data_IF_265636310162
#
_entry.id   IF_265636310162
#
_cell.length_a   1.000
_cell.length_b   1.000
_cell.length_c   1.000
_cell.angle_alpha   90.00
_cell.angle_beta   90.00
_cell.angle_gamma   90.00
#
_symmetry.space_group_name_H-M   'P 1'
#
loop_
_entity.id
_entity.type
_entity.pdbx_description
1 polymer ?
#
# COMPACT_ATOMS: atom_id res chain seq x y z
N UNK A 1 9.06 2.44 -47.87
CA UNK A 1 9.68 3.33 -47.63
C UNK A 1 8.63 4.49 -46.94
N UNK A 2 8.48 4.31 -45.41
CA UNK A 2 8.99 3.88 -44.14
C UNK A 2 7.88 3.30 -43.45
N UNK A 3 7.90 2.10 -42.72
CA UNK A 3 7.09 1.84 -41.59
C UNK A 3 6.88 2.44 -40.35
N UNK A 4 5.59 2.80 -40.14
CA UNK A 4 5.35 3.60 -39.10
C UNK A 4 5.29 2.40 -37.89
N UNK A 5 7.23 1.99 -37.64
CA UNK A 5 6.87 1.50 -36.69
C UNK A 5 6.50 2.31 -35.40
N UNK A 6 5.38 1.40 -34.29
CA UNK A 6 5.58 1.97 -33.00
C UNK A 6 6.46 2.58 -32.43
N UNK A 7 6.32 3.89 -31.83
CA UNK A 7 7.53 4.13 -30.50
C UNK A 7 7.38 2.92 -29.46
N UNK A 8 8.85 2.47 -28.80
CA UNK A 8 9.01 1.60 -27.65
C UNK A 8 8.01 1.86 -26.29
N UNK A 9 6.87 1.92 -26.77
CA UNK A 9 6.00 1.78 -25.17
C UNK A 9 6.54 0.85 -24.15
N UNK A 10 7.16 1.76 -23.17
CA UNK A 10 7.62 1.72 -21.88
C UNK A 10 7.01 0.73 -21.43
N UNK A 11 8.06 -0.60 -21.77
CA UNK A 11 7.77 -1.86 -21.13
C UNK A 11 8.68 -1.24 -19.79
N UNK A 12 7.56 -0.98 -18.62
CA UNK A 12 8.23 -1.17 -17.17
C UNK A 12 9.24 -2.42 -16.96
N UNK A 13 10.31 -1.85 -16.18
CA UNK A 13 11.62 -2.80 -16.28
C UNK A 13 10.92 -3.78 -15.06
N UNK A 14 11.49 -5.33 -16.12
CA UNK A 14 10.96 -6.81 -15.51
C UNK A 14 10.97 -6.67 -14.13
N UNK A 15 11.79 -5.92 -13.38
CA UNK A 15 11.54 -6.53 -11.97
C UNK A 15 10.53 -5.01 -11.21
N UNK A 16 9.96 -4.06 -11.48
CA UNK A 16 9.10 -3.75 -11.34
C UNK A 16 7.64 -4.20 -11.32
N UNK A 17 7.49 -4.94 -12.96
CA UNK A 17 6.11 -5.75 -12.62
C UNK A 17 6.43 -7.34 -11.48
N UNK A 18 7.61 -7.71 -12.07
CA UNK A 18 7.97 -8.69 -10.65
C UNK A 18 7.30 -8.42 -9.14
N UNK A 19 8.33 -7.11 -8.59
CA UNK A 19 7.48 -6.46 -7.82
C UNK A 19 6.04 -6.17 -6.85
N UNK A 20 5.53 -5.62 -8.52
CA UNK A 20 4.27 -5.21 -7.96
C UNK A 20 3.19 -7.07 -8.11
N UNK A 21 3.31 -8.01 -8.84
CA UNK A 21 3.10 -9.00 -9.00
C UNK A 21 2.90 -9.52 -7.26
N UNK A 22 4.55 -9.99 -7.17
CA UNK A 22 4.54 -10.36 -5.85
C UNK A 22 4.19 -9.66 -4.30
N UNK A 23 3.74 -8.54 -4.42
CA UNK A 23 3.24 -7.68 -3.80
C UNK A 23 1.35 -7.85 -3.90
N UNK A 24 1.01 -8.28 -4.63
CA UNK A 24 -0.62 -8.97 -4.91
C UNK A 24 -0.53 -9.77 -4.03
N UNK A 25 0.18 -10.43 -4.58
CA UNK A 25 0.04 -12.23 -3.95
C UNK A 25 0.43 -12.03 -2.21
N UNK A 26 1.55 -11.50 -2.05
CA UNK A 26 2.01 -11.07 -0.48
C UNK A 26 0.52 -10.66 0.93
N UNK A 27 -0.25 -9.55 -0.26
CA UNK A 27 -1.15 -8.89 0.31
C UNK A 27 -2.31 -9.73 0.36
N UNK A 28 -2.96 -10.87 0.07
CA UNK A 28 -3.85 -11.10 0.01
C UNK A 28 -3.86 -12.35 1.58
N UNK A 29 -2.80 -13.15 1.20
CA UNK A 29 -2.74 -14.00 2.52
C UNK A 29 -2.49 -13.16 4.21
N UNK A 30 -1.51 -11.79 3.99
CA UNK A 30 -1.35 -11.33 4.84
C UNK A 30 -2.59 -10.12 5.33
N UNK A 31 -3.78 -9.87 4.47
CA UNK A 31 -4.87 -9.51 4.92
C UNK A 31 -5.59 -10.18 5.51
N UNK A 32 -5.18 -11.79 5.21
CA UNK A 32 -6.05 -12.68 5.97
C UNK A 32 -5.49 -13.17 7.18
N UNK A 33 -4.38 -12.96 7.54
CA UNK A 33 -3.93 -13.19 8.69
C UNK A 33 -4.50 -11.77 9.39
N UNK A 34 -4.59 -10.99 9.37
CA UNK A 34 -4.62 -9.35 9.94
C UNK A 34 -6.69 -9.97 10.35
N UNK A 35 -7.30 -10.15 9.29
CA UNK A 35 -8.47 -9.82 9.28
C UNK A 35 -8.76 -11.30 10.52
N UNK A 36 -7.82 -12.46 10.48
CA UNK A 36 -8.00 -13.55 11.20
C UNK A 36 -7.78 -13.05 12.69
N UNK A 37 -6.49 -12.71 12.79
CA UNK A 37 -6.40 -12.13 14.29
C UNK A 37 -7.27 -11.02 14.29
N UNK A 38 -7.55 -9.93 14.05
CA UNK A 38 -8.93 -9.13 14.54
C UNK A 38 -10.17 -9.80 14.79
N UNK A 39 -10.78 -11.10 14.72
CA UNK A 39 -11.32 -11.59 14.73
C UNK A 39 -11.19 -12.34 15.75
N UNK A 40 -10.23 -12.59 16.14
CA UNK A 40 -9.66 -13.51 17.05
C UNK A 40 -9.64 -12.49 18.80
N UNK A 41 -9.31 -11.21 18.26
CA UNK A 41 -8.80 -10.54 19.32
C UNK A 41 -10.19 -9.98 20.13
N UNK A 42 -11.37 -9.79 19.43
CA UNK A 42 -12.84 -10.41 19.25
C UNK A 42 -13.59 -11.22 20.05
N UNK A 43 -12.63 -12.20 20.84
CA UNK A 43 -13.14 -13.12 21.75
C UNK A 43 -12.21 -13.55 22.92
N UNK A 44 -13.01 -14.50 23.82
CA UNK A 44 -11.96 -14.21 25.42
C UNK A 44 -10.84 -14.71 25.36
N UNK A 45 -9.73 -13.91 25.61
CA UNK A 45 -8.07 -14.52 25.62
C UNK A 45 -8.06 -14.54 26.62
N UNK A 46 -6.95 -15.07 27.20
CA UNK A 46 -6.22 -15.06 28.40
C UNK A 46 -5.27 -13.90 28.04
N UNK A 47 -4.45 -12.66 28.77
CA UNK A 47 -3.43 -11.94 29.41
C UNK A 47 -2.53 -11.96 28.25
N UNK A 48 -1.91 -12.66 28.30
CA UNK A 48 -1.00 -13.61 27.24
C UNK A 48 -1.50 -13.85 25.83
N UNK A 49 -2.10 -14.20 25.13
CA UNK A 49 -2.67 -14.89 24.74
C UNK A 49 -3.29 -13.20 23.35
N UNK A 50 -4.29 -12.46 24.37
CA UNK A 50 -4.43 -11.22 23.53
C UNK A 50 -2.77 -10.11 23.54
N UNK A 51 -2.14 -10.23 24.59
CA UNK A 51 -0.50 -9.73 23.75
C UNK A 51 0.04 -10.47 22.60
N UNK A 52 -0.14 -11.69 22.21
CA UNK A 52 0.67 -12.11 21.33
C UNK A 52 -0.09 -11.85 19.63
N UNK A 53 -1.56 -11.95 20.20
CA UNK A 53 -2.68 -11.55 19.01
C UNK A 53 -2.77 -10.04 19.08
N UNK A 54 -2.47 -9.12 19.75
CA UNK A 54 -2.13 -7.77 19.57
C UNK A 54 -0.62 -7.39 18.74
N UNK A 55 0.42 -8.27 19.33
CA UNK A 55 2.10 -8.30 18.73
C UNK A 55 1.32 -8.67 16.97
N UNK A 56 0.81 -9.73 16.98
CA UNK A 56 0.77 -9.66 15.50
C UNK A 56 0.25 -8.74 14.78
N UNK A 57 -1.20 -8.34 14.94
CA UNK A 57 -1.50 -7.58 14.29
C UNK A 57 -1.01 -6.42 14.20
N UNK A 58 -0.18 -5.88 15.13
CA UNK A 58 0.84 -4.26 14.85
C UNK A 58 2.06 -5.18 13.77
N UNK A 59 2.54 -6.42 13.98
CA UNK A 59 3.50 -6.63 13.10
C UNK A 59 2.65 -6.74 11.57
N UNK A 60 1.97 -7.23 11.31
CA UNK A 60 0.98 -7.34 10.18
C UNK A 60 0.96 -6.46 9.83
N UNK A 61 0.56 -5.12 10.14
CA UNK A 61 0.08 -3.70 9.47
C UNK A 61 1.13 -3.20 9.30
N UNK A 62 2.74 -2.95 10.06
CA UNK A 62 3.49 -2.23 9.57
C UNK A 62 4.19 -3.40 8.32
N UNK A 63 4.11 -4.33 8.31
CA UNK A 63 4.72 -5.68 7.26
C UNK A 63 3.65 -4.60 6.04
N UNK A 64 2.67 -4.65 5.72
CA UNK A 64 1.46 -4.43 4.73
C UNK A 64 2.25 -2.45 4.62
N UNK A 65 2.49 -2.06 5.37
CA UNK A 65 2.74 -0.40 4.80
C UNK A 65 4.32 -0.36 4.49
N UNK A 66 5.68 -1.30 4.88
CA UNK A 66 6.77 -1.76 4.23
C UNK A 66 6.26 -2.21 2.89
N UNK A 67 5.74 -3.39 2.52
CA UNK A 67 5.23 -3.56 1.35
C UNK A 67 4.36 -2.34 0.07
N UNK A 68 3.77 -1.35 0.77
CA UNK A 68 3.29 -0.87 -0.06
C UNK A 68 4.09 0.61 -0.31
N UNK A 69 5.20 0.80 0.71
CA UNK A 69 6.29 1.62 0.37
C UNK A 69 7.26 1.24 -0.82
N UNK A 70 7.94 0.25 -0.45
CA UNK A 70 8.44 -0.29 -1.05
C UNK A 70 7.94 -0.22 -2.80
N UNK A 71 6.60 -0.82 -3.30
CA UNK A 71 5.91 -0.64 -4.45
C UNK A 71 5.82 0.79 -4.79
N UNK A 72 5.69 1.85 -3.77
CA UNK A 72 5.41 2.97 -4.42
C UNK A 72 7.42 3.79 -4.69
N UNK A 73 8.21 3.16 -4.04
CA UNK A 73 9.64 3.62 -4.12
C UNK A 73 9.81 2.83 -5.67
N UNK A 74 9.79 1.82 -5.94
CA UNK A 74 9.65 0.89 -7.66
C UNK A 74 9.12 1.93 -7.83
N UNK A 75 7.90 2.66 -8.25
CA UNK A 75 7.18 3.48 -9.25
C UNK A 75 7.65 4.46 -9.61
N UNK A 76 8.61 5.33 -8.38
CA UNK A 76 9.35 6.75 -8.24
C UNK A 76 10.40 6.07 -9.03
N UNK A 77 11.52 5.11 -8.70
CA UNK A 77 12.86 4.78 -9.66
C UNK A 77 12.43 4.58 -10.89
N UNK A 78 11.04 3.91 -12.07
CA UNK A 78 11.03 2.97 -12.70
C UNK A 78 10.54 5.12 -13.34
N UNK A 79 10.32 5.98 -13.32
CA UNK A 79 9.84 7.02 -13.76
C UNK A 79 8.20 7.31 -13.95
N UNK A 80 7.88 5.57 -13.35
CA UNK A 80 6.41 5.28 -14.07
C UNK A 80 5.13 6.21 -13.79
N UNK A 81 5.20 7.21 -12.71
CA UNK A 81 4.69 7.90 -12.39
C UNK A 81 4.02 9.24 -13.02
N UNK A 82 3.01 9.17 -14.16
CA UNK A 82 2.37 10.15 -14.82
C UNK A 82 1.80 10.87 -13.77
N UNK A 83 1.99 12.49 -13.23
CA UNK A 83 1.36 13.16 -13.16
C UNK A 83 0.37 13.49 -13.64
N UNK A 84 -1.06 13.42 -12.94
CA UNK A 84 -2.33 13.99 -13.75
C UNK A 84 -1.87 15.46 -13.15
N UNK A 85 -2.10 16.74 -14.21
CA UNK A 85 -2.48 18.08 -13.96
C UNK A 85 -3.89 18.23 -13.79
N UNK A 86 -4.31 18.89 -12.60
CA UNK A 86 -5.59 19.21 -12.36
C UNK A 86 -5.51 20.59 -11.54
N UNK A 87 -6.59 21.03 -11.91
CA UNK A 87 -6.92 22.62 -10.98
C UNK A 87 -7.53 21.82 -9.98
N UNK A 88 -6.63 22.22 -8.70
CA UNK A 88 -7.34 22.19 -7.17
C UNK A 88 -7.58 23.26 -6.41
N UNK A 89 -8.32 23.35 -5.50
CA UNK A 89 -7.98 24.37 -3.82
C UNK A 89 -7.35 24.02 -3.23
N UNK A 90 -5.80 24.94 -3.33
CA UNK A 90 -4.89 24.61 -1.65
C UNK A 90 -5.83 24.84 -0.58
N UNK A 91 -6.78 25.52 -0.11
CA UNK A 91 -6.84 25.71 1.01
C UNK A 91 -8.19 24.59 1.12
N UNK A 92 -8.83 24.38 0.59
CA UNK A 92 -9.86 23.28 0.40
C UNK A 92 -8.92 21.74 0.67
N UNK A 93 -7.88 21.36 -0.03
CA UNK A 93 -7.20 20.59 0.32
C UNK A 93 -6.22 20.14 1.53
N UNK A 94 -5.89 21.75 2.19
CA UNK A 94 -5.11 21.82 3.32
C UNK A 94 -6.32 21.26 4.38
N UNK A 95 -7.36 21.70 4.54
CA UNK A 95 -8.47 21.80 5.35
C UNK A 95 -8.58 19.90 5.49
N UNK A 96 -8.70 19.45 4.13
CA UNK A 96 -9.12 17.94 4.03
C UNK A 96 -8.05 16.70 5.05
N UNK A 97 -6.55 17.68 4.87
CA UNK A 97 -5.28 16.73 5.11
C UNK A 97 -5.25 17.51 6.88
N UNK A 98 -5.92 18.75 7.62
CA UNK A 98 -6.19 19.00 8.69
C UNK A 98 -7.17 17.57 9.61
N UNK A 99 -8.29 17.80 8.67
CA UNK A 99 -9.50 17.17 9.63
C UNK A 99 -8.63 15.23 9.39
N UNK A 100 -8.42 15.07 8.32
CA UNK A 100 -7.30 13.36 8.43
C UNK A 100 -6.95 13.36 9.56
N UNK A 101 -5.98 14.46 9.93
CA UNK A 101 -4.36 14.25 10.95
C UNK A 101 -5.56 14.30 12.33
N UNK A 102 -6.45 14.90 12.31
CA UNK A 102 -7.09 15.65 13.74
C UNK A 102 -7.07 14.26 14.49
N UNK A 103 -7.03 14.17 15.89
CA UNK A 103 -7.24 13.55 16.84
C UNK A 103 -8.53 12.71 16.98
N UNK A 104 -9.32 11.57 16.79
CA UNK A 104 -10.91 11.24 16.70
C UNK A 104 -10.51 11.50 18.21
N UNK A 105 -11.36 11.90 18.89
CA UNK A 105 -11.82 12.34 20.26
C UNK A 105 -13.17 11.00 20.34
#
# INVERSE_FOLDING_TARGET
MTDASKSPEQVGKPEDTFLATASHEIRTPLNGILGTVSLLLETELAPAQREYAEAIRMSGARLLDLLNNVLDYARLDASAVDLEVENFCPVRLGREVIELLSPRA
#
